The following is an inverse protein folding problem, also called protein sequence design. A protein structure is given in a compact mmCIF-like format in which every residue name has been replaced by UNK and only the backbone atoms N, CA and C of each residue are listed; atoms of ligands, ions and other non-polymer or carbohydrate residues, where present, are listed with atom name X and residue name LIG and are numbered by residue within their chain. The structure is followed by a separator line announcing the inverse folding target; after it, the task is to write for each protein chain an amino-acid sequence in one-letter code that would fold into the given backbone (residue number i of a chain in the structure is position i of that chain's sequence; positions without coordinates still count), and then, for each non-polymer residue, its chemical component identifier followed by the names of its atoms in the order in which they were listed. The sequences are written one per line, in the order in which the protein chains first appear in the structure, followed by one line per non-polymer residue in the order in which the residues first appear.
data_IF_116364220784
#
_entry.id   IF_116364220784
#
_cell.length_a   1.000
_cell.length_b   1.000
_cell.length_c   1.000
_cell.angle_alpha   90.00
_cell.angle_beta   90.00
_cell.angle_gamma   90.00
#
_symmetry.space_group_name_H-M   'P 1'
#
loop_
_entity.id
_entity.type
_entity.pdbx_description
1 polymer ?
#
# COMPACT_ATOMS: atom_id res chain seq x y z
N UNK A 1 25.44 -6.46 -10.68
CA UNK A 1 23.80 -6.13 -10.69
C UNK A 1 23.16 -6.62 -11.76
N UNK A 2 22.39 -7.91 -10.74
CA UNK A 2 21.64 -8.77 -12.20
C UNK A 2 20.42 -7.86 -12.70
N UNK A 3 20.24 -8.15 -14.00
CA UNK A 3 19.42 -7.31 -14.85
C UNK A 3 17.71 -7.81 -13.87
N UNK A 4 16.86 -6.75 -14.18
CA UNK A 4 15.50 -6.61 -13.60
C UNK A 4 14.60 -8.19 -14.10
N UNK A 5 15.45 -8.53 -15.29
CA UNK A 5 14.57 -10.28 -16.16
C UNK A 5 15.39 -11.58 -14.83
N UNK A 6 16.71 -11.50 -14.35
CA UNK A 6 17.32 -12.23 -13.87
C UNK A 6 16.63 -12.49 -12.53
N UNK A 7 16.61 -11.20 -12.10
CA UNK A 7 15.79 -11.18 -10.77
C UNK A 7 14.46 -11.67 -10.56
N UNK A 8 13.66 -11.25 -11.91
CA UNK A 8 12.32 -12.26 -11.43
C UNK A 8 12.26 -13.87 -12.17
N UNK A 9 13.08 -14.21 -12.38
CA UNK A 9 13.26 -15.80 -13.14
C UNK A 9 14.26 -16.42 -11.67
N UNK A 10 14.85 -15.56 -11.18
CA UNK A 10 16.00 -16.58 -9.88
C UNK A 10 14.88 -16.37 -8.79
N UNK A 11 14.19 -14.95 -8.19
CA UNK A 11 13.63 -14.55 -6.67
C UNK A 11 12.05 -14.59 -7.05
N UNK A 12 11.92 -15.21 -7.82
CA UNK A 12 9.84 -14.99 -8.39
C UNK A 12 9.36 -15.40 -6.58
N UNK A 13 8.80 -15.08 -5.88
CA UNK A 13 7.83 -15.45 -4.90
C UNK A 13 7.09 -16.86 -4.71
N UNK A 14 7.11 -17.27 -3.37
CA UNK A 14 6.15 -18.74 -3.43
C UNK A 14 5.17 -18.48 -2.86
N UNK A 15 3.61 -18.17 -4.04
CA UNK A 15 2.74 -17.43 -3.21
C UNK A 15 2.39 -17.64 -2.40
N UNK A 16 2.06 -19.43 -1.89
CA UNK A 16 2.09 -20.18 -1.06
C UNK A 16 2.65 -19.66 0.26
N UNK A 17 3.84 -19.80 0.47
CA UNK A 17 4.85 -19.32 1.36
C UNK A 17 4.32 -18.08 2.32
N UNK A 18 4.47 -16.87 0.89
CA UNK A 18 3.87 -15.50 1.21
C UNK A 18 2.45 -15.41 2.15
N UNK A 19 1.49 -16.29 1.32
CA UNK A 19 0.02 -16.04 1.71
C UNK A 19 0.03 -16.69 3.72
N UNK A 20 0.55 -18.18 3.67
CA UNK A 20 0.91 -18.18 5.34
C UNK A 20 1.79 -17.84 6.12
N UNK A 21 2.35 -17.16 5.66
CA UNK A 21 3.39 -15.85 6.38
C UNK A 21 2.52 -14.35 6.48
N UNK A 22 1.98 -14.29 6.03
CA UNK A 22 1.32 -12.94 5.76
C UNK A 22 -0.12 -13.45 6.31
N UNK A 23 -0.71 -14.61 6.17
CA UNK A 23 -2.00 -14.74 7.30
C UNK A 23 -1.40 -15.21 8.86
N UNK A 24 -0.26 -15.45 8.71
CA UNK A 24 0.39 -15.47 10.81
C UNK A 24 0.58 -14.42 10.70
N UNK A 25 0.81 -13.32 10.10
CA UNK A 25 1.25 -11.99 10.64
C UNK A 25 0.00 -10.84 11.10
N UNK A 26 -1.04 -11.36 9.88
CA UNK A 26 -2.51 -10.59 10.12
C UNK A 26 -3.33 -10.82 11.30
N UNK A 27 -3.16 -12.77 11.52
CA UNK A 27 -3.89 -13.26 12.69
C UNK A 27 -3.50 -12.49 13.69
N UNK A 28 -1.79 -12.54 13.85
CA UNK A 28 -1.24 -12.03 15.23
C UNK A 28 -1.41 -10.24 15.31
N UNK A 29 -1.08 -9.89 14.60
CA UNK A 29 -1.64 -8.47 14.52
C UNK A 29 -3.02 -7.92 14.90
N UNK A 30 -3.78 -8.92 14.52
CA UNK A 30 -5.55 -8.61 14.96
C UNK A 30 -5.63 -9.11 16.17
N UNK A 31 -4.88 -10.39 16.48
CA UNK A 31 -4.78 -10.92 17.78
C UNK A 31 -4.73 -9.91 18.90
N UNK A 32 -3.25 -9.84 18.80
CA UNK A 32 -2.62 -8.04 19.49
C UNK A 32 -3.45 -7.21 20.05
N UNK A 33 -3.82 -6.68 18.93
CA UNK A 33 -4.93 -5.92 19.05
C UNK A 33 -6.42 -6.00 19.97
N UNK A 34 -7.10 -7.01 19.56
CA UNK A 34 -8.05 -7.45 20.12
C UNK A 34 -7.69 -8.06 21.86
N UNK A 35 -6.64 -8.35 22.27
CA UNK A 35 -6.14 -8.68 23.25
C UNK A 35 -5.88 -7.04 23.85
N UNK A 36 -5.41 -6.48 23.45
CA UNK A 36 -5.14 -4.87 23.93
C UNK A 36 -6.49 -3.84 23.81
N UNK A 37 -7.08 -4.15 22.98
CA UNK A 37 -8.75 -4.04 23.38
C UNK A 37 -9.28 -4.75 24.72
N UNK A 38 -9.02 -5.79 24.76
CA UNK A 38 -9.93 -5.97 26.09
C UNK A 38 -9.30 -6.01 27.08
N UNK A 39 -7.93 -6.14 27.31
CA UNK A 39 -7.34 -5.37 28.08
C UNK A 39 -7.97 -3.99 28.84
N UNK A 40 -8.51 -3.13 27.86
CA UNK A 40 -8.61 -1.71 27.77
C UNK A 40 -10.88 -1.84 27.71
N UNK A 41 -11.13 -3.09 27.98
CA UNK A 41 -12.87 -3.36 27.80
C UNK A 41 -13.27 -2.79 26.78
N UNK A 42 -12.61 -2.44 25.33
CA UNK A 42 -13.21 -1.91 24.60
C UNK A 42 -13.03 -3.41 22.93
N UNK A 43 -12.97 -4.50 23.21
CA UNK A 43 -12.97 -5.15 22.25
C UNK A 43 -14.12 -5.24 21.14
N UNK A 44 -15.36 -5.18 21.59
CA UNK A 44 -16.64 -5.17 21.31
C UNK A 44 -17.00 -3.74 20.10
N UNK A 45 -16.61 -2.52 20.67
CA UNK A 45 -16.69 -1.61 20.30
C UNK A 45 -15.75 -1.57 18.76
N UNK A 46 -13.95 -2.44 18.98
CA UNK A 46 -13.38 -2.35 17.95
C UNK A 46 -13.59 -2.88 16.86
N UNK A 47 -13.83 -4.01 16.90
CA UNK A 47 -14.77 -5.03 16.11
C UNK A 47 -15.63 -4.56 15.05
N UNK A 48 -16.97 -3.89 16.38
CA UNK A 48 -17.94 -3.36 15.34
C UNK A 48 -17.85 -1.95 14.63
N UNK A 49 -16.91 -1.35 15.20
CA UNK A 49 -16.35 0.25 14.50
C UNK A 49 -15.99 -0.09 13.39
N UNK A 50 -14.66 -1.51 13.43
CA UNK A 50 -14.20 -1.70 12.04
C UNK A 50 -15.37 -2.46 11.25
N UNK A 51 -15.99 -3.30 11.24
CA UNK A 51 -17.27 -4.00 10.63
C UNK A 51 -18.12 -2.75 9.98
N UNK A 52 -18.46 -1.97 11.06
CA UNK A 52 -19.66 -0.96 10.31
C UNK A 52 -18.95 -0.19 9.49
N UNK A 53 -17.24 -0.13 9.07
CA UNK A 53 -16.94 1.15 8.94
C UNK A 53 -16.31 0.78 7.23
N UNK A 54 -16.61 -0.65 6.99
CA UNK A 54 -16.22 -1.31 5.65
C UNK A 54 -17.56 -0.90 5.00
N UNK A 55 -16.95 -0.04 3.56
CA UNK A 55 -18.15 0.69 2.69
C UNK A 55 -17.55 0.32 1.23
N UNK A 56 -18.11 -0.47 0.77
CA UNK A 56 -18.06 -0.67 -0.68
C UNK A 56 -17.59 0.35 -1.97
N UNK A 57 -18.55 0.98 -1.48
CA UNK A 57 -18.48 2.10 -2.97
C UNK A 57 -16.81 3.07 -2.22
N UNK A 58 -16.56 2.94 -1.09
CA UNK A 58 -15.33 4.05 -0.49
C UNK A 58 -14.39 2.93 -0.39
N UNK A 59 -14.33 1.90 -0.78
CA UNK A 59 -13.33 1.06 -1.42
C UNK A 59 -13.10 0.95 -2.66
N UNK A 60 -14.09 0.95 -3.79
CA UNK A 60 -14.04 1.28 -4.67
C UNK A 60 -13.43 2.62 -5.20
N UNK A 61 -13.54 3.79 -4.65
CA UNK A 61 -13.05 4.81 -5.01
C UNK A 61 -11.46 4.58 -4.80
N UNK A 62 -11.02 4.13 -3.61
CA UNK A 62 -9.89 4.11 -3.47
C UNK A 62 -9.17 3.24 -4.50
N UNK A 63 -9.80 1.85 -4.81
CA UNK A 63 -9.43 1.42 -6.40
C UNK A 63 -9.13 2.22 -7.49
N UNK A 64 -10.34 3.18 -7.82
CA UNK A 64 -10.07 3.99 -8.73
C UNK A 64 -9.03 4.63 -8.91
N UNK A 65 -8.78 5.24 -7.62
CA UNK A 65 -7.41 6.58 -7.35
C UNK A 65 -6.41 5.96 -7.58
N UNK A 66 -6.23 4.90 -6.98
CA UNK A 66 -4.79 4.17 -6.95
C UNK A 66 -4.66 3.47 -8.68
N UNK A 67 -5.70 3.00 -9.31
CA UNK A 67 -5.76 2.56 -10.68
C UNK A 67 -5.23 3.90 -11.64
N UNK A 68 -5.80 4.32 -11.39
CA UNK A 68 -5.44 6.27 -12.03
C UNK A 68 -3.80 6.58 -12.27
N UNK A 69 -3.36 6.67 -10.55
CA UNK A 69 -1.83 6.20 -10.46
C UNK A 69 -0.86 5.33 -11.37
N UNK A 70 -1.53 4.06 -11.23
CA UNK A 70 -0.86 3.05 -11.82
C UNK A 70 -0.76 3.43 -13.03
N UNK A 71 -1.85 3.62 -13.90
CA UNK A 71 -2.20 4.22 -15.48
C UNK A 71 -1.54 5.61 -15.56
N UNK A 72 -0.91 6.37 -14.55
CA UNK A 72 -0.32 7.37 -15.17
C UNK A 72 1.24 6.76 -15.34
N UNK A 73 1.80 6.46 -14.41
CA UNK A 73 2.97 5.78 -14.39
C UNK A 73 3.01 4.92 -15.66
N UNK A 74 2.45 3.55 -15.97
CA UNK A 74 2.26 2.59 -17.50
C UNK A 74 2.25 3.70 -18.16
N UNK A 75 1.77 4.56 -18.55
CA UNK A 75 1.30 5.27 -19.82
C UNK A 75 2.67 6.19 -19.87
N UNK A 76 3.43 6.82 -18.73
CA UNK A 76 4.43 7.51 -19.34
C UNK A 76 5.79 6.18 -19.88
N UNK A 77 5.74 5.29 -18.93
CA UNK A 77 6.88 4.52 -19.56
C UNK A 77 6.67 3.14 -20.56
N UNK A 78 5.33 2.98 -20.91
CA UNK A 78 5.39 2.60 -22.57
C UNK A 78 5.84 3.57 -23.68
N UNK A 79 6.29 4.78 -23.20
CA UNK A 79 7.02 5.84 -24.45
C UNK A 79 8.66 5.47 -24.22
N UNK A 80 8.95 4.21 -24.56
CA UNK A 80 10.62 3.79 -25.36
C UNK A 80 10.94 3.29 -23.23
N UNK A 81 10.60 3.55 -22.12
CA UNK A 81 11.24 3.38 -20.69
C UNK A 81 11.03 1.82 -20.44
N UNK A 82 9.95 1.27 -21.03
CA UNK A 82 9.54 0.01 -20.42
C UNK A 82 8.69 -0.92 -21.53
N UNK A 83 9.25 -2.32 -21.98
CA UNK A 83 8.05 -3.11 -22.81
C UNK A 83 7.47 -4.20 -21.99
N UNK A 84 6.37 -4.74 -22.53
CA UNK A 84 5.30 -5.64 -21.89
C UNK A 84 5.49 -7.36 -22.64
N UNK A 85 5.22 -8.05 -22.05
CA UNK A 85 5.06 -9.29 -23.03
C UNK A 85 3.88 -10.59 -22.02
N UNK A 86 3.35 -10.83 -22.42
CA UNK A 86 2.44 -11.84 -21.69
C UNK A 86 2.76 -12.98 -21.16
N UNK A 87 2.58 -13.21 -20.20
CA UNK A 87 3.20 -14.60 -19.32
C UNK A 87 2.15 -14.93 -19.14
N UNK A 88 1.24 -14.77 -17.90
CA UNK A 88 0.51 -15.85 -17.66
C UNK A 88 -0.52 -15.10 -16.48
N UNK A 89 -1.71 -16.01 -17.00
CA UNK A 89 -2.41 -15.37 -15.54
C UNK A 89 -3.01 -16.06 -14.49
N UNK A 90 -2.24 -17.44 -14.36
CA UNK A 90 -2.28 -18.04 -13.15
C UNK A 90 -1.83 -17.49 -11.70
N UNK A 91 -1.43 -17.10 -11.78
CA UNK A 91 -1.16 -16.54 -10.35
C UNK A 91 -1.98 -15.04 -9.68
N UNK A 92 -2.85 -14.41 -10.37
CA UNK A 92 -3.79 -13.56 -10.21
C UNK A 92 -4.82 -13.95 -9.07
N UNK A 93 -5.10 -15.20 -8.69
CA UNK A 93 -6.04 -15.54 -8.04
C UNK A 93 -5.41 -15.58 -6.43
N UNK A 94 -4.09 -15.94 -6.95
CA UNK A 94 -3.07 -15.50 -4.85
C UNK A 94 -2.78 -14.45 -4.75
N UNK A 95 -2.64 -13.81 -6.14
CA UNK A 95 -1.76 -12.06 -6.03
C UNK A 95 -2.73 -11.28 -5.45
N UNK A 96 -4.04 -11.77 -5.35
CA UNK A 96 -5.15 -10.89 -5.37
C UNK A 96 -5.53 -11.57 -3.71
N UNK A 97 -5.97 -12.77 -3.39
CA UNK A 97 -5.41 -13.54 -1.96
C UNK A 97 -4.50 -12.33 -1.21
N UNK A 98 -3.31 -12.93 -1.78
CA UNK A 98 -2.05 -11.84 -0.87
C UNK A 98 -2.36 -10.58 -0.51
N UNK A 99 -2.71 -10.07 -1.63
CA UNK A 99 -2.62 -8.19 -1.08
C UNK A 99 -4.00 -7.90 -0.48
N UNK A 100 -4.97 -9.21 -0.44
CA UNK A 100 -5.88 -8.51 -0.16
C UNK A 100 -5.51 -8.81 1.72
N UNK A 101 -4.52 -9.65 2.00
CA UNK A 101 -3.90 -10.12 3.64
C UNK A 101 -3.35 -8.72 3.95
N UNK A 102 -1.98 -8.58 3.08
CA UNK A 102 -0.99 -7.71 2.99
C UNK A 102 -2.35 -6.00 3.76
N UNK A 103 -3.00 -5.88 2.87
CA UNK A 103 -3.59 -4.51 2.64
C UNK A 103 -4.23 -4.60 3.70
N UNK A 104 -5.15 -5.52 4.60
CA UNK A 104 -5.76 -5.45 5.83
C UNK A 104 -4.89 -5.44 7.11
N UNK A 105 -3.85 -6.24 7.05
CA UNK A 105 -3.04 -6.43 8.23
C UNK A 105 -2.50 -4.97 8.34
N UNK A 106 -2.03 -4.46 7.29
CA UNK A 106 -1.44 -2.98 7.02
C UNK A 106 -2.00 -2.00 7.70
N UNK A 107 -3.40 -1.60 6.92
CA UNK A 107 -4.02 -0.48 6.88
C UNK A 107 -5.13 -0.69 8.47
N UNK A 108 -5.20 -2.23 8.85
CA UNK A 108 -5.63 -2.33 9.81
C UNK A 108 -4.93 -1.39 11.21
N UNK A 109 -3.56 -2.10 11.20
CA UNK A 109 -2.28 -2.07 12.36
C UNK A 109 -1.97 -0.43 12.42
N UNK A 110 -1.96 0.42 10.98
CA UNK A 110 -1.64 1.84 11.02
C UNK A 110 -2.57 3.06 10.92
N UNK A 111 -3.81 2.57 10.73
CA UNK A 111 -5.19 3.51 10.36
C UNK A 111 -6.01 3.45 11.17
N UNK A 112 -6.58 1.71 11.39
CA UNK A 112 -7.50 1.40 12.07
C UNK A 112 -7.27 1.38 13.85
N UNK A 113 -5.68 0.94 14.16
CA UNK A 113 -5.49 1.65 15.70
C UNK A 113 -4.43 2.61 15.73
N UNK A 114 -2.99 2.48 15.06
CA UNK A 114 -2.07 3.14 15.65
C UNK A 114 -3.02 4.69 15.34
N UNK A 115 -3.38 5.54 14.28
CA UNK A 115 -3.07 6.98 13.83
C UNK A 115 -4.62 6.77 14.80
N UNK A 116 -5.61 6.29 15.18
CA UNK A 116 -6.94 6.93 16.15
C UNK A 116 -6.18 6.64 17.55
N UNK A 117 -5.10 6.17 17.69
CA UNK A 117 -4.55 6.59 19.12
C UNK A 117 -3.40 7.51 19.15
N UNK A 118 -3.18 7.80 17.78
CA UNK A 118 -2.04 9.01 17.99
C UNK A 118 -2.75 10.54 18.04
N UNK A 119 -4.20 10.34 17.28
CA UNK A 119 -5.68 11.33 17.30
C UNK A 119 -5.67 11.42 18.73
N UNK A 120 -5.89 10.74 19.65
CA UNK A 120 -6.37 11.10 21.03
C UNK A 120 -5.48 11.68 22.12
N UNK A 121 -4.17 11.91 21.22
CA UNK A 121 -3.14 12.60 21.91
C UNK A 121 -2.28 13.85 21.34
N UNK A 122 -2.91 13.70 19.73
CA UNK A 122 -1.41 15.02 19.25
C UNK A 122 -2.68 15.21 18.30
N UNK A 123 -2.79 16.45 17.48
CA UNK A 123 -3.14 17.35 16.35
C UNK A 123 -3.24 16.29 15.20
N UNK A 124 -3.90 16.72 14.39
CA UNK A 124 -4.50 16.03 13.17
C UNK A 124 -2.69 15.47 12.36
N UNK A 125 -2.41 16.46 12.04
CA UNK A 125 -0.61 16.50 11.29
C UNK A 125 0.39 15.66 12.00
N UNK A 126 0.54 15.72 13.49
CA UNK A 126 1.38 14.77 14.07
C UNK A 126 1.14 13.89 13.76
N UNK A 127 0.03 13.30 13.66
CA UNK A 127 -0.56 12.19 14.66
C UNK A 127 -0.13 11.00 12.73
N UNK A 128 -0.83 11.73 11.78
CA UNK A 128 -0.30 11.90 9.96
C UNK A 128 0.95 11.24 10.05
N UNK A 129 1.96 12.05 10.54
CA UNK A 129 2.99 12.38 10.51
C UNK A 129 3.76 11.21 11.11
N UNK A 130 3.67 11.22 12.26
CA UNK A 130 4.23 10.03 12.86
C UNK A 130 3.35 8.41 12.60
N UNK A 131 2.24 8.12 12.22
CA UNK A 131 1.57 7.07 11.54
C UNK A 131 2.56 6.53 10.77
N UNK A 132 2.38 7.94 9.32
CA UNK A 132 3.02 7.12 7.94
C UNK A 132 4.77 7.01 8.08
N UNK A 133 5.52 7.55 9.41
CA UNK A 133 7.07 7.35 9.17
C UNK A 133 6.87 6.45 10.40
N UNK A 134 6.31 5.61 10.85
CA UNK A 134 6.39 4.18 11.51
C UNK A 134 6.16 3.15 10.59
N UNK A 135 5.24 3.37 9.42
CA UNK A 135 4.69 3.06 8.38
C UNK A 135 5.96 2.36 7.44
N UNK A 136 6.44 3.78 6.92
CA UNK A 136 7.35 3.73 6.12
C UNK A 136 9.02 3.04 6.73
N UNK A 137 9.35 2.98 8.09
CA UNK A 137 9.67 2.69 8.74
C UNK A 137 9.90 0.83 8.79
N UNK A 138 9.02 -0.03 8.83
CA UNK A 138 8.33 -0.96 8.52
C UNK A 138 8.82 -1.74 7.66
N UNK A 139 9.57 -1.06 6.51
CA UNK A 139 9.90 -1.32 4.95
C UNK A 139 10.97 -1.51 5.18
N UNK A 140 12.09 -0.70 5.73
CA UNK A 140 13.50 -0.88 5.63
C UNK A 140 13.97 -1.92 5.65
N UNK A 141 12.90 -2.77 6.25
CA UNK A 141 13.99 -4.24 6.07
C UNK A 141 13.86 -5.13 4.59
N UNK A 142 12.76 -4.04 3.65
CA UNK A 142 12.74 -4.56 2.49
C UNK A 142 13.80 -4.88 1.33
N UNK A 143 13.97 -5.23 0.71
CA UNK A 143 15.20 -5.66 -0.20
C UNK A 143 15.22 -4.42 -1.37
N UNK A 144 16.82 -3.64 -1.61
CA UNK A 144 16.79 -3.07 -2.32
C UNK A 144 16.03 -1.26 -2.38
N UNK A 145 15.52 -1.02 -1.01
CA UNK A 145 14.73 0.31 -0.66
C UNK A 145 15.86 1.28 -0.69
N UNK A 146 15.52 2.02 -1.53
CA UNK A 146 16.48 3.01 -1.48
C UNK A 146 15.40 4.67 -0.98
N UNK A 147 16.01 5.77 -1.52
CA UNK A 147 15.83 7.20 -0.86
C UNK A 147 14.34 7.70 -1.51
N UNK A 148 13.72 7.43 -2.52
CA UNK A 148 12.46 7.11 -3.50
C UNK A 148 11.77 6.24 -2.68
N UNK A 149 12.18 5.52 -2.53
CA UNK A 149 11.10 4.17 -2.17
C UNK A 149 10.76 4.15 -0.78
N UNK A 150 11.40 4.70 0.16
CA UNK A 150 11.59 5.16 1.50
C UNK A 150 10.15 6.28 1.18
N UNK A 151 10.70 7.47 0.60
CA UNK A 151 10.02 8.94 0.72
C UNK A 151 8.50 8.25 0.14
N UNK A 152 8.44 7.57 -0.90
CA UNK A 152 7.17 6.97 -1.62
C UNK A 152 5.87 6.02 -0.67
N UNK A 153 6.78 5.13 0.23
CA UNK A 153 6.28 4.23 0.81
C UNK A 153 5.61 5.28 2.56
N UNK A 154 6.36 6.96 2.49
CA UNK A 154 5.74 7.44 3.32
C UNK A 154 4.60 8.21 3.26
N UNK A 155 4.60 8.30 1.68
CA UNK A 155 3.90 9.51 1.18
C UNK A 155 2.73 8.63 0.79
N UNK A 156 2.66 7.64 0.72
CA UNK A 156 1.74 6.79 0.67
C UNK A 156 0.80 6.63 1.88
N UNK A 157 1.67 6.49 2.81
CA UNK A 157 1.70 6.40 4.58
C UNK A 157 0.65 7.96 4.56
N UNK A 158 1.25 8.49 4.38
CA UNK A 158 -0.01 10.12 4.49
C UNK A 158 -0.95 10.00 3.94
N UNK A 159 -1.12 10.10 2.37
CA UNK A 159 -2.52 9.53 1.17
C UNK A 159 -3.37 8.60 2.40
N UNK A 160 -2.48 7.21 3.00
CA UNK A 160 -3.69 6.80 3.10
C UNK A 160 -4.16 6.84 4.36
N UNK A 161 -3.43 7.77 5.55
CA UNK A 161 -4.34 8.38 6.71
C UNK A 161 -5.07 9.04 6.81
N UNK A 162 -4.51 10.23 5.35
CA UNK A 162 -5.85 11.25 5.09
C UNK A 162 -7.31 10.38 4.38
N UNK A 163 -7.20 9.58 3.62
CA UNK A 163 -7.99 8.78 3.08
C UNK A 163 -8.80 8.05 4.38
N UNK A 164 -8.41 7.72 5.18
CA UNK A 164 -9.33 7.48 6.55
C UNK A 164 -9.45 8.58 7.37
N UNK A 165 -8.83 9.62 7.34
CA UNK A 165 -9.60 10.84 7.93
C UNK A 165 -10.69 11.44 7.48
N UNK A 166 -10.28 11.60 5.90
CA UNK A 166 -11.42 12.25 5.02
C UNK A 166 -12.99 11.27 4.92
N UNK A 167 -13.11 9.79 5.30
CA UNK A 167 -13.92 9.35 5.02
C UNK A 167 -14.39 8.49 6.57
N UNK A 168 -13.78 8.67 7.58
CA UNK A 168 -13.74 8.04 8.47
C UNK A 168 -14.04 6.37 8.84
N UNK A 169 -13.17 5.81 7.87
CA UNK A 169 -13.65 4.41 7.65
C UNK A 169 -12.20 3.81 7.01
N UNK A 170 -11.35 2.85 7.15
CA UNK A 170 -10.40 2.24 6.33
C UNK A 170 -10.84 1.79 4.98
N UNK A 171 -12.03 1.61 4.28
CA UNK A 171 -12.08 1.22 3.09
C UNK A 171 -11.74 1.65 1.84
N UNK A 172 -11.46 2.99 1.82
CA UNK A 172 -10.92 3.91 0.67
C UNK A 172 -9.20 3.60 0.80
N UNK A 173 -8.81 3.45 2.21
CA UNK A 173 -7.26 3.37 2.53
C UNK A 173 -7.10 1.58 1.81
N UNK A 174 -8.06 0.52 2.52
CA UNK A 174 -8.05 -0.89 1.83
C UNK A 174 -7.93 -0.92 0.48
N UNK A 175 -9.04 -0.31 -0.29
CA UNK A 175 -8.85 -0.26 -1.55
C UNK A 175 -7.89 0.14 -2.72
N UNK A 176 -7.30 1.67 -2.41
CA UNK A 176 -6.28 2.31 -2.91
C UNK A 176 -4.84 1.07 -2.89
N UNK A 177 -4.63 0.65 -1.29
CA UNK A 177 -3.41 -0.62 -0.98
C UNK A 177 -3.22 -1.69 -1.84
N UNK A 178 -4.45 -2.02 -1.84
CA UNK A 178 -5.02 -3.18 -2.23
C UNK A 178 -4.69 -3.44 -4.08
N UNK A 179 -5.07 -2.22 -4.33
CA UNK A 179 -5.21 -2.40 -5.68
C UNK A 179 -3.59 -1.73 -6.32
N UNK A 180 -2.89 -1.01 -5.74
CA UNK A 180 -1.55 -0.56 -5.74
C UNK A 180 -0.82 -1.87 -6.07
N UNK A 181 -1.03 -2.48 -4.88
CA UNK A 181 0.09 -3.78 -5.43
C UNK A 181 -0.41 -4.87 -5.81
N UNK A 182 -1.72 -5.14 -6.28
CA UNK A 182 -2.31 -6.22 -7.30
C UNK A 182 -1.94 -5.25 -8.63
N UNK A 183 -2.10 -4.38 -9.16
CA UNK A 183 -2.00 -3.93 -10.47
C UNK A 183 -0.70 -3.73 -10.77
N UNK A 184 0.61 -3.39 -9.44
CA UNK A 184 1.99 -3.36 -9.60
C UNK A 184 2.60 -4.92 -10.26
N UNK A 185 2.02 -5.84 -9.61
CA UNK A 185 1.96 -6.92 -9.90
C UNK A 185 1.40 -7.82 -11.06
N UNK A 186 -0.09 -7.25 -11.56
CA UNK A 186 -0.74 -7.49 -12.79
C UNK A 186 0.70 -7.14 -14.04
N UNK A 187 0.91 -6.03 -14.39
CA UNK A 187 2.04 -5.07 -14.98
C UNK A 187 3.41 -6.05 -15.01
N UNK A 188 3.53 -6.83 -13.75
CA UNK A 188 5.07 -7.36 -13.56
C UNK A 188 5.32 -6.44 -12.75
N UNK A 189 5.76 -5.34 -12.22
CA UNK A 189 6.35 -4.76 -11.74
C UNK A 189 6.45 -5.38 -10.25
N UNK A 190 7.77 -4.90 -9.83
CA UNK A 190 8.30 -5.39 -8.14
C UNK A 190 7.27 -4.71 -7.41
N UNK A 191 6.90 -5.49 -5.96
CA UNK A 191 6.13 -4.71 -5.37
C UNK A 191 6.93 -4.75 -3.80
N UNK A 192 7.22 -3.21 -3.63
CA UNK A 192 8.49 -3.21 -2.55
C UNK A 192 9.64 -4.23 -2.30
N UNK A 193 9.89 -3.93 -3.57
CA UNK A 193 11.81 -4.74 -4.09
C UNK A 193 11.40 -6.42 -4.25
N UNK A 194 9.92 -7.16 -4.13
CA UNK A 194 9.57 -8.39 -4.10
C UNK A 194 9.47 -8.71 -5.78
N UNK A 195 9.52 -9.52 -5.97
CA UNK A 195 9.65 -10.00 -7.64
C UNK A 195 8.07 -10.52 -7.31
N UNK A 196 7.22 -10.79 -7.76
CA UNK A 196 5.79 -11.08 -8.31
C UNK A 196 5.58 -11.62 -9.50
N UNK A 197 5.74 -12.96 -10.43
CA UNK A 197 4.75 -13.34 -10.88
C UNK A 197 3.60 -12.80 -11.58
N UNK A 198 3.10 -11.94 -12.83
CA UNK A 198 1.77 -11.47 -12.94
C UNK A 198 1.27 -11.61 -13.99
N UNK A 199 0.27 -10.93 -14.93
CA UNK A 199 -0.36 -11.27 -16.40
C UNK A 199 0.91 -10.78 -16.98
N UNK A 200 1.27 -9.84 -16.73
CA UNK A 200 2.55 -9.37 -17.76
C UNK A 200 4.41 -9.86 -16.89
N UNK A 201 5.03 -9.93 -18.12
CA UNK A 201 6.84 -9.58 -17.76
C UNK A 201 7.21 -8.22 -18.04
N UNK A 202 7.29 -7.20 -17.68
CA UNK A 202 7.94 -5.99 -17.83
C UNK A 202 9.28 -5.85 -18.13
N UNK A 203 9.94 -5.39 -19.31
CA UNK A 203 11.36 -5.39 -19.53
C UNK A 203 11.88 -4.04 -19.43
N UNK A 204 12.55 -3.69 -18.63
CA UNK A 204 13.42 -2.39 -18.28
C UNK A 204 14.44 -2.05 -19.97
N UNK A 205 13.50 -0.82 -20.82
CA UNK A 205 14.30 -0.37 -21.65
C UNK A 205 15.48 0.23 -21.03
N UNK A 206 15.44 0.92 -20.10
CA UNK A 206 15.89 2.30 -19.95
C UNK A 206 16.51 2.07 -18.86
N UNK A 207 17.90 2.44 -18.13
CA UNK A 207 18.61 2.56 -17.10
C UNK A 207 18.36 3.33 -15.99
N UNK A 208 16.77 4.20 -16.58
CA UNK A 208 16.62 5.42 -15.57
C UNK A 208 15.79 4.99 -14.46
N UNK A 209 16.54 4.13 -13.56
CA UNK A 209 15.12 3.38 -12.77
C UNK A 209 14.77 4.06 -11.82
N UNK A 210 15.19 5.97 -11.86
CA UNK A 210 14.19 6.40 -11.02
C UNK A 210 13.16 6.97 -11.57
N UNK A 211 13.10 6.67 -12.99
CA UNK A 211 11.80 6.57 -13.46
C UNK A 211 10.87 5.15 -13.28
N UNK A 212 11.73 4.05 -13.79
CA UNK A 212 10.92 3.39 -13.85
C UNK A 212 10.44 2.33 -12.77
N UNK A 213 11.01 2.53 -11.60
CA UNK A 213 11.13 2.61 -10.50
C UNK A 213 12.35 0.64 -9.94
N UNK A 214 12.85 0.82 -11.12
CA UNK A 214 14.06 -0.10 -10.71
C UNK A 214 13.72 -1.87 -10.41
N UNK A 215 14.29 -2.13 -9.59
CA UNK A 215 13.56 -3.77 -8.87
C UNK A 215 12.80 -3.16 -8.04
N UNK A 216 12.86 -2.31 -7.33
CA UNK A 216 12.07 -2.25 -6.21
C UNK A 216 10.73 -2.10 -6.32
N UNK A 217 9.59 -1.65 -7.71
CA UNK A 217 9.14 -1.47 -8.68
C UNK A 217 8.24 -0.30 -8.39
N UNK A 218 7.05 0.03 -8.90
CA UNK A 218 6.77 2.06 -9.37
C UNK A 218 6.77 2.46 -8.08
N UNK A 219 6.79 2.02 -7.22
CA UNK A 219 7.30 2.66 -5.38
C UNK A 219 8.79 3.33 -5.45
N UNK A 220 9.53 2.58 -6.48
CA UNK A 220 10.71 3.29 -6.32
C UNK A 220 10.75 4.15 -7.74
N UNK A 221 9.58 4.92 -8.28
CA UNK A 221 9.99 6.04 -9.27
C UNK A 221 8.99 7.68 -8.60
N UNK A 222 10.18 8.37 -9.57
CA UNK A 222 9.48 9.64 -9.01
C UNK A 222 8.21 9.81 -9.63
N UNK A 223 7.80 9.28 -10.93
CA UNK A 223 6.40 8.84 -11.35
C UNK A 223 5.12 8.88 -10.11
N UNK A 224 5.39 7.80 -9.17
CA UNK A 224 5.31 7.54 -7.90
C UNK A 224 4.77 8.92 -7.04
N UNK A 225 5.86 9.35 -6.77
CA UNK A 225 5.91 10.45 -5.71
C UNK A 225 5.19 11.81 -6.64
N UNK A 226 5.24 11.99 -8.17
CA UNK A 226 4.35 13.13 -8.04
C UNK A 226 3.12 12.73 -8.21
N UNK A 227 2.36 11.62 -8.61
CA UNK A 227 1.16 11.29 -8.46
C UNK A 227 0.46 11.12 -6.67
N UNK A 228 1.90 10.61 -5.83
CA UNK A 228 1.04 11.22 -4.34
C UNK A 228 1.00 12.29 -4.00
N UNK A 229 1.69 13.10 -4.23
CA UNK A 229 2.01 14.16 -4.08
C UNK A 229 0.69 15.23 -4.75
N UNK A 230 0.45 15.16 -5.63
CA UNK A 230 -0.78 15.81 -6.49
C UNK A 230 -2.36 15.14 -5.28
N UNK A 231 -2.43 13.64 -5.29
CA UNK A 231 -3.53 13.11 -4.30
C UNK A 231 -3.37 13.38 -2.75
N UNK A 232 -2.28 14.17 -2.15
CA UNK A 232 -1.78 14.32 -1.10
C UNK A 232 -2.95 15.66 -1.13
N UNK A 233 -2.27 16.44 -1.96
CA UNK A 233 -2.58 17.95 -1.82
C UNK A 233 -4.32 18.03 -2.41
N UNK A 234 -4.67 17.35 -3.18
CA UNK A 234 -5.99 17.38 -3.27
C UNK A 234 -7.27 17.06 -2.45
N UNK A 235 -6.62 15.86 -1.64
CA UNK A 235 -7.47 15.36 -0.52
C UNK A 235 -7.00 16.38 0.85
N UNK A 236 -5.78 17.05 1.10
CA UNK A 236 -5.91 17.92 2.28
C UNK A 236 -6.42 19.02 2.43
N UNK A 237 -6.84 19.74 0.94
CA UNK A 237 -7.79 20.81 1.24
C UNK A 237 -9.05 20.35 1.15
N UNK A 238 -9.39 19.11 1.25
CA UNK A 238 -10.63 18.75 1.62
C UNK A 238 -10.87 18.05 3.15
N UNK A 239 -10.10 18.18 4.16
CA UNK A 239 -10.15 17.73 4.98
C UNK A 239 -10.20 18.50 6.24
N UNK A 240 -11.71 18.60 6.92
CA UNK A 240 -12.04 19.43 8.11
C UNK A 240 -11.17 18.65 9.22
N UNK A 241 -11.25 20.08 10.51
CA UNK A 241 -10.53 19.78 11.59
C UNK A 241 -11.04 19.17 12.59
N UNK A 242 -12.47 19.28 12.06
CA UNK A 242 -13.27 18.61 13.54
C UNK A 242 -13.98 16.70 12.33
N UNK A 243 -13.15 16.38 11.67
CA UNK A 243 -13.53 15.31 11.41
C UNK A 243 -13.76 13.91 12.27
N UNK A 244 -13.30 13.97 13.47
CA UNK A 244 -13.34 13.27 14.24
C UNK A 244 -13.42 12.68 15.48
N UNK A 245 -14.39 13.80 15.70
CA UNK A 245 -15.23 13.93 17.01
C UNK A 245 -14.15 13.56 18.77
N UNK A 246 -13.09 13.67 18.35
CA UNK A 246 -12.19 13.13 19.15
C UNK A 246 -11.77 15.00 19.95
N UNK A 247 -12.62 14.90 21.12
CA UNK A 247 -12.52 16.49 21.69
C UNK A 247 -10.82 16.59 22.58
#
# INVERSE_FOLDING_TARGET
MLSYREHQQEYGQNYAYLILSTLATTLGTVGALAYSYRKQRKLPLFLLQYMKSLDLQQFLNGVVLSTAQILFCVLVLIFGLVSFQFDSIKNIPWAIILFALVSVSEEVMFRGYLLPKLLEKFSLWPSIIISSLLFACSHLANPHIDVIGFTNIFLFGVWAAILYVHHQNLSSALGAHFSWNLLQTFFGFGVSGHAFNGVFRVTQLSSATYLTGGVFGLEGSVLALVALLVLIFYFSKKLKPHALGLR
#
